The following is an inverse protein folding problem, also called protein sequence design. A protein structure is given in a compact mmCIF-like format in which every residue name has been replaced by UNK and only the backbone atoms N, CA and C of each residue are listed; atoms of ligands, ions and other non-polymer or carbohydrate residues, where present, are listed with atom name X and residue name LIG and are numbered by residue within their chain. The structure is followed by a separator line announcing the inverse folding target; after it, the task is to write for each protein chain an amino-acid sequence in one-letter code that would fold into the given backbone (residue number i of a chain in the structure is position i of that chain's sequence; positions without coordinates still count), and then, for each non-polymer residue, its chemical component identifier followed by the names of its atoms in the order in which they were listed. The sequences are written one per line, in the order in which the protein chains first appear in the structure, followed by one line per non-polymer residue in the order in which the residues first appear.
data_IF_568332337756
#
_entry.id   IF_568332337756
#
_cell.length_a   1.000
_cell.length_b   1.000
_cell.length_c   1.000
_cell.angle_alpha   90.00
_cell.angle_beta   90.00
_cell.angle_gamma   90.00
#
_symmetry.space_group_name_H-M   'P 1'
#
loop_
_entity.id
_entity.type
_entity.pdbx_description
1 polymer ?
#
# COMPACT_ATOMS: atom_id res chain seq x y z
N UNK A 1 25.41 -41.10 0.18
CA UNK A 1 26.17 -40.65 1.65
C UNK A 1 26.75 -39.40 0.48
N UNK A 2 27.08 -38.12 0.36
CA UNK A 2 27.14 -37.25 -0.18
C UNK A 2 27.70 -36.12 0.87
N UNK A 3 29.00 -36.23 0.75
CA UNK A 3 29.94 -35.35 1.46
C UNK A 3 29.60 -33.73 1.17
N UNK A 4 29.86 -32.83 1.80
CA UNK A 4 29.89 -31.23 1.44
C UNK A 4 31.36 -31.05 1.68
N UNK A 5 31.64 -30.14 1.03
CA UNK A 5 33.31 -29.15 1.15
C UNK A 5 32.95 -27.85 0.26
N UNK A 6 32.96 -26.69 0.86
CA UNK A 6 33.48 -25.11 0.75
C UNK A 6 34.25 -25.38 -0.48
N UNK A 7 33.98 -24.08 -1.30
CA UNK A 7 34.70 -23.26 -1.46
C UNK A 7 34.17 -21.66 -1.63
N UNK A 8 34.24 -20.45 -0.79
CA UNK A 8 34.72 -19.49 -1.31
C UNK A 8 34.50 -18.53 -2.48
N UNK A 9 33.84 -17.06 -1.86
CA UNK A 9 33.93 -16.12 -2.48
C UNK A 9 34.92 -15.34 -2.93
N UNK A 10 34.84 -15.13 -4.51
CA UNK A 10 36.34 -14.46 -4.75
C UNK A 10 35.68 -12.80 -4.62
N UNK A 11 36.96 -12.21 -4.22
CA UNK A 11 36.97 -10.85 -4.33
C UNK A 11 37.72 -10.40 -5.58
N UNK A 12 36.90 -9.33 -6.49
CA UNK A 12 38.05 -8.77 -7.64
C UNK A 12 37.79 -7.34 -7.43
N UNK A 13 39.20 -6.81 -6.51
CA UNK A 13 39.48 -5.82 -7.02
C UNK A 13 40.23 -5.33 -8.01
N UNK A 14 39.92 -4.08 -8.77
CA UNK A 14 40.75 -3.44 -9.20
C UNK A 14 40.92 -3.75 -10.64
N UNK A 15 40.43 -3.33 -11.49
CA UNK A 15 41.25 -2.65 -12.90
C UNK A 15 40.17 -1.42 -13.30
N UNK A 16 40.93 0.07 -12.91
CA UNK A 16 40.64 1.37 -13.92
C UNK A 16 40.43 1.41 -15.17
N UNK A 17 39.20 0.87 -15.83
CA UNK A 17 39.09 1.37 -17.09
C UNK A 17 38.04 2.72 -17.05
N UNK A 18 38.28 3.92 -17.48
CA UNK A 18 37.30 5.33 -18.18
C UNK A 18 36.79 3.85 -18.91
N UNK A 19 35.00 4.02 -18.37
CA UNK A 19 33.97 4.00 -19.21
C UNK A 19 33.62 5.62 -19.54
N UNK A 20 34.00 5.99 -21.11
CA UNK A 20 32.77 6.78 -21.96
C UNK A 20 31.02 6.39 -21.26
N UNK A 21 30.39 7.52 -21.08
CA UNK A 21 28.70 7.34 -21.07
C UNK A 21 28.51 6.91 -22.22
N UNK A 22 27.76 5.61 -22.29
CA UNK A 22 27.06 5.51 -23.93
C UNK A 22 25.61 6.41 -24.01
N UNK A 23 25.44 7.02 -25.18
CA UNK A 23 24.27 7.72 -25.08
C UNK A 23 22.81 7.86 -24.68
N UNK A 24 22.90 8.54 -24.01
CA UNK A 24 20.60 8.50 -23.36
C UNK A 24 19.96 8.10 -24.59
N UNK A 25 19.74 6.76 -24.75
CA UNK A 25 18.65 6.52 -25.87
C UNK A 25 17.54 6.82 -24.90
N UNK A 26 16.97 7.88 -25.28
CA UNK A 26 15.85 8.24 -24.93
C UNK A 26 14.23 7.37 -25.83
N UNK A 27 14.28 6.24 -24.92
CA UNK A 27 13.43 5.64 -24.97
C UNK A 27 11.93 5.92 -24.95
N UNK A 28 11.54 6.50 -26.09
CA UNK A 28 10.32 6.70 -25.81
C UNK A 28 9.14 5.82 -26.16
N UNK A 29 9.09 6.00 -24.76
CA UNK A 29 7.78 4.71 -23.82
C UNK A 29 6.50 5.03 -25.07
N UNK A 30 6.36 4.11 -25.61
CA UNK A 30 4.91 4.52 -26.24
C UNK A 30 3.80 4.47 -24.99
N UNK A 31 3.45 5.35 -24.32
CA UNK A 31 1.62 5.91 -23.48
C UNK A 31 1.03 4.84 -23.87
N UNK A 32 0.90 3.43 -23.46
CA UNK A 32 -0.61 3.16 -23.56
C UNK A 32 -1.62 3.63 -22.70
N UNK A 33 -1.86 4.43 -23.58
CA UNK A 33 -3.10 5.50 -22.82
C UNK A 33 -4.63 4.17 -22.47
N UNK A 34 -4.43 4.00 -21.05
CA UNK A 34 -5.47 2.96 -20.75
C UNK A 34 -6.15 4.17 -20.39
N UNK A 35 -7.20 5.46 -21.04
CA UNK A 35 -7.84 6.39 -20.95
C UNK A 35 -8.55 5.56 -19.81
N UNK A 36 -9.19 6.71 -19.07
CA UNK A 36 -9.99 6.48 -17.77
C UNK A 36 -11.55 6.00 -18.03
N UNK A 37 -11.87 5.45 -19.28
CA UNK A 37 -13.11 4.94 -19.66
C UNK A 37 -13.50 3.53 -18.92
N UNK A 38 -12.84 3.08 -18.11
CA UNK A 38 -13.53 2.24 -17.60
C UNK A 38 -14.37 2.29 -15.80
N UNK A 39 -14.04 3.44 -15.42
CA UNK A 39 -13.87 3.94 -14.26
C UNK A 39 -15.38 4.55 -13.90
N UNK A 40 -16.04 4.75 -15.20
CA UNK A 40 -17.72 5.48 -15.13
C UNK A 40 -18.88 3.66 -15.16
N UNK A 41 -18.05 2.44 -15.47
CA UNK A 41 -18.52 1.47 -15.78
C UNK A 41 -18.58 0.71 -14.30
N UNK A 42 -17.51 0.91 -13.42
CA UNK A 42 -17.46 1.00 -12.02
C UNK A 42 -18.70 1.58 -11.46
N UNK A 43 -18.64 2.67 -11.54
CA UNK A 43 -19.18 3.54 -10.62
C UNK A 43 -20.83 3.15 -10.85
N UNK A 44 -21.66 2.38 -11.97
CA UNK A 44 -22.70 1.56 -12.45
C UNK A 44 -22.49 1.24 -10.90
N UNK A 45 -22.31 0.14 -10.82
CA UNK A 45 -21.60 -1.20 -10.02
C UNK A 45 -22.19 -0.93 -8.43
N UNK A 46 -22.25 0.36 -7.86
CA UNK A 46 -21.95 0.78 -6.50
C UNK A 46 -22.86 1.90 -6.44
N UNK A 47 -23.30 1.98 -4.93
CA UNK A 47 -23.86 3.21 -4.52
C UNK A 47 -22.94 4.37 -4.16
N UNK A 48 -22.80 5.18 -5.20
CA UNK A 48 -22.33 6.71 -4.97
C UNK A 48 -22.42 7.40 -4.55
N UNK A 49 -21.94 8.41 -3.42
CA UNK A 49 -22.25 9.54 -3.08
C UNK A 49 -21.21 10.50 -3.12
N UNK A 50 -21.53 11.84 -2.95
CA UNK A 50 -20.55 13.06 -3.13
C UNK A 50 -19.96 13.00 -1.72
N UNK A 51 -18.26 13.80 -1.55
CA UNK A 51 -18.02 13.94 -0.80
C UNK A 51 -18.23 15.57 0.05
N UNK A 52 -19.24 16.31 -0.75
CA UNK A 52 -19.66 17.23 -0.10
C UNK A 52 -20.61 17.12 -0.34
N UNK A 53 -21.64 17.14 1.12
CA UNK A 53 -23.01 17.77 0.92
C UNK A 53 -22.92 19.23 1.26
N UNK A 54 -23.33 19.87 0.64
CA UNK A 54 -23.41 21.45 0.54
C UNK A 54 -24.38 21.82 1.85
N UNK A 55 -23.97 21.90 3.00
CA UNK A 55 -25.03 22.94 3.74
C UNK A 55 -25.41 24.42 2.58
N UNK A 56 -25.65 24.62 1.75
CA UNK A 56 -26.20 26.31 1.16
C UNK A 56 -26.35 26.02 -0.24
N UNK A 57 -27.63 25.52 -0.25
CA UNK A 57 -28.51 26.04 -1.85
C UNK A 57 -29.93 25.08 -1.70
N UNK A 58 -31.13 25.98 -1.26
CA UNK A 58 -32.27 25.31 -2.28
C UNK A 58 -32.27 25.51 -3.17
N UNK A 59 -32.33 24.93 -3.99
CA UNK A 59 -33.00 24.66 -5.64
C UNK A 59 -32.94 23.12 -5.80
N UNK A 60 -33.62 22.59 -5.91
CA UNK A 60 -33.76 21.13 -6.59
C UNK A 60 -34.08 21.52 -7.74
N UNK A 61 -33.91 21.42 -9.07
CA UNK A 61 -34.18 21.00 -10.32
C UNK A 61 -33.76 19.65 -10.78
N UNK A 62 -35.33 18.82 -10.35
CA UNK A 62 -35.33 17.46 -10.67
C UNK A 62 -35.50 17.40 -12.32
N UNK A 63 -34.36 16.92 -13.24
CA UNK A 63 -34.19 16.63 -14.43
C UNK A 63 -32.93 16.87 -15.06
N UNK A 64 -32.02 15.88 -14.44
CA UNK A 64 -31.28 14.78 -15.38
C UNK A 64 -31.07 13.36 -14.89
N UNK A 65 -31.94 12.58 -16.01
CA UNK A 65 -32.24 11.64 -16.14
C UNK A 65 -31.41 10.53 -15.68
N UNK A 66 -31.29 10.00 -14.40
CA UNK A 66 -31.15 8.96 -13.43
C UNK A 66 -31.56 7.51 -14.50
N UNK A 67 -31.19 6.75 -15.49
CA UNK A 67 -32.12 5.42 -15.48
C UNK A 67 -32.04 4.82 -14.42
N UNK A 68 -33.34 4.32 -14.01
CA UNK A 68 -33.53 3.09 -13.23
C UNK A 68 -32.81 2.02 -13.13
N UNK A 69 -31.71 1.78 -12.58
CA UNK A 69 -30.73 0.84 -12.35
C UNK A 69 -31.00 0.26 -11.09
N UNK A 70 -31.55 -0.39 -10.36
CA UNK A 70 -31.74 -1.23 -9.34
C UNK A 70 -30.56 -1.81 -8.87
N UNK A 71 -29.88 -2.11 -7.43
CA UNK A 71 -28.57 -2.37 -7.59
C UNK A 71 -27.97 -3.54 -8.22
N UNK A 72 -27.05 -3.12 -8.83
CA UNK A 72 -26.32 -4.21 -9.55
C UNK A 72 -25.21 -5.51 -8.80
N UNK A 73 -26.01 -6.41 -8.90
CA UNK A 73 -25.33 -7.38 -7.60
C UNK A 73 -24.02 -7.25 -8.19
N UNK A 74 -23.18 -7.42 -7.01
CA UNK A 74 -21.85 -7.76 -6.28
C UNK A 74 -21.54 -8.67 -7.21
N UNK A 75 -21.93 -10.02 -8.03
CA UNK A 75 -21.72 -10.37 -8.60
C UNK A 75 -21.31 -9.97 -10.13
N UNK A 76 -22.02 -9.08 -10.42
CA UNK A 76 -21.38 -8.62 -12.15
C UNK A 76 -20.16 -7.72 -12.47
N UNK A 77 -19.80 -6.96 -10.23
CA UNK A 77 -18.53 -6.60 -10.41
C UNK A 77 -17.32 -7.41 -10.19
N UNK A 78 -17.56 -8.50 -9.76
CA UNK A 78 -16.51 -8.97 -9.49
C UNK A 78 -16.38 -10.04 -10.90
N UNK A 79 -17.60 -10.50 -11.51
CA UNK A 79 -17.73 -11.17 -13.16
C UNK A 79 -16.43 -9.94 -14.07
N UNK A 80 -16.56 -8.74 -13.93
CA UNK A 80 -16.22 -7.90 -14.56
C UNK A 80 -13.97 -7.72 -14.29
N UNK A 81 -14.49 -7.59 -12.49
CA UNK A 81 -13.10 -7.91 -12.30
C UNK A 81 -12.01 -8.85 -12.50
N UNK A 82 -12.62 -10.32 -12.51
CA UNK A 82 -11.85 -11.55 -12.52
C UNK A 82 -12.30 -12.27 -14.23
N UNK A 83 -11.34 -12.45 -14.64
CA UNK A 83 -11.16 -13.32 -15.91
C UNK A 83 -11.36 -14.62 -15.74
N UNK A 84 -11.86 -14.75 -14.64
CA UNK A 84 -12.59 -16.40 -13.96
C UNK A 84 -13.86 -16.16 -13.74
N UNK A 85 -14.95 -16.59 -14.06
CA UNK A 85 -16.20 -16.48 -13.37
C UNK A 85 -16.27 -17.42 -12.38
N UNK A 86 -15.52 -18.27 -11.83
CA UNK A 86 -15.62 -19.46 -10.82
C UNK A 86 -15.29 -18.97 -9.72
N UNK A 87 -14.23 -18.06 -9.82
CA UNK A 87 -13.55 -17.35 -8.85
C UNK A 87 -14.35 -16.17 -8.82
N UNK A 88 -14.61 -15.54 -9.50
CA UNK A 88 -15.69 -14.05 -9.42
C UNK A 88 -16.90 -14.87 -8.06
N UNK A 89 -17.02 -15.46 -8.74
CA UNK A 89 -18.24 -16.46 -7.54
C UNK A 89 -17.98 -16.46 -5.98
N UNK A 90 -16.80 -17.51 -5.98
CA UNK A 90 -16.10 -18.32 -5.00
C UNK A 90 -15.79 -16.57 -4.15
N UNK A 91 -15.22 -15.54 -4.64
CA UNK A 91 -14.72 -14.54 -3.83
C UNK A 91 -16.27 -13.78 -3.71
N UNK A 92 -17.31 -14.11 -4.51
CA UNK A 92 -18.56 -13.13 -3.43
C UNK A 92 -19.19 -13.81 -3.05
N UNK A 93 -18.87 -15.08 -2.38
CA UNK A 93 -19.30 -16.17 -0.97
C UNK A 93 -18.93 -15.21 0.02
N UNK A 94 -19.13 -15.28 1.15
CA UNK A 94 -18.21 -15.80 2.35
C UNK A 94 -17.17 -16.67 2.51
N UNK A 95 -16.47 -16.64 3.06
CA UNK A 95 -15.00 -17.90 3.32
C UNK A 95 -15.59 -18.90 3.56
N UNK A 96 -15.24 -20.18 3.11
CA UNK A 96 -15.45 -21.18 3.86
C UNK A 96 -15.17 -21.89 4.57
N UNK A 97 -13.38 -21.61 5.21
CA UNK A 97 -13.53 -22.03 6.56
C UNK A 97 -13.90 -21.03 8.17
N UNK A 98 -14.57 -21.50 8.96
CA UNK A 98 -14.47 -20.63 10.31
C UNK A 98 -13.17 -21.14 10.72
N UNK A 99 -12.17 -20.47 11.28
CA UNK A 99 -11.00 -20.57 11.85
C UNK A 99 -11.74 -20.15 13.60
N UNK A 100 -11.04 -20.77 14.40
CA UNK A 100 -11.27 -19.98 15.51
C UNK A 100 -11.34 -18.59 15.47
N UNK A 101 -12.18 -17.39 15.48
CA UNK A 101 -11.80 -16.19 15.35
C UNK A 101 -10.87 -16.08 16.09
N UNK A 102 -9.77 -15.24 16.16
CA UNK A 102 -8.98 -14.59 16.82
C UNK A 102 -9.61 -14.00 17.72
N UNK A 103 -10.37 -13.14 17.49
CA UNK A 103 -11.00 -12.36 18.40
C UNK A 103 -12.20 -13.02 19.79
N UNK A 104 -12.01 -14.43 19.58
CA UNK A 104 -12.39 -15.63 20.74
C UNK A 104 -11.49 -16.43 21.33
N UNK A 105 -10.45 -15.61 21.48
CA UNK A 105 -8.89 -16.27 22.07
C UNK A 105 -8.17 -15.45 22.48
N UNK A 106 -8.03 -14.24 22.08
CA UNK A 106 -6.66 -13.26 21.71
C UNK A 106 -7.40 -12.43 23.34
N UNK A 107 -5.94 -12.41 24.42
CA UNK A 107 -6.08 -11.56 25.28
C UNK A 107 -5.70 -9.86 25.07
N UNK A 108 -5.16 -10.12 23.65
CA UNK A 108 -4.73 -8.71 23.41
C UNK A 108 -5.40 -8.36 22.02
N UNK A 109 -6.38 -6.91 21.76
CA UNK A 109 -7.21 -6.47 20.73
C UNK A 109 -6.54 -6.83 19.32
N UNK A 110 -6.92 -7.20 18.60
CA UNK A 110 -6.93 -7.19 16.64
C UNK A 110 -7.36 -6.11 16.44
N UNK A 111 -6.96 -5.86 14.97
CA UNK A 111 -8.15 -5.39 14.42
C UNK A 111 -8.74 -6.99 13.01
N UNK A 112 -7.64 -7.85 12.75
CA UNK A 112 -7.99 -8.88 12.02
C UNK A 112 -8.92 -10.14 12.92
N UNK A 113 -9.74 -10.51 11.58
CA UNK A 113 -11.01 -12.00 12.18
C UNK A 113 -9.83 -13.06 11.79
N UNK A 114 -9.14 -13.17 10.94
CA UNK A 114 -8.00 -14.64 10.66
C UNK A 114 -6.82 -14.30 10.83
N UNK A 115 -5.34 -14.95 10.98
CA UNK A 115 -4.37 -14.45 10.94
C UNK A 115 -3.96 -15.48 10.03
N UNK A 116 -3.28 -14.77 8.75
CA UNK A 116 -2.77 -15.67 7.55
C UNK A 116 -1.46 -14.94 7.16
N UNK A 117 -0.78 -15.93 6.95
CA UNK A 117 0.80 -16.06 6.57
C UNK A 117 1.59 -15.73 5.16
N UNK A 118 0.64 -16.37 4.20
CA UNK A 118 1.10 -16.77 3.23
C UNK A 118 -0.27 -16.70 1.85
N UNK A 119 -0.05 -17.15 1.13
CA UNK A 119 -0.85 -17.32 0.03
C UNK A 119 -1.92 -18.14 0.40
N UNK A 120 -1.02 -19.62 0.50
CA UNK A 120 -1.68 -20.97 0.85
C UNK A 120 -2.36 -21.46 1.61
N UNK A 121 -1.86 -20.49 3.32
CA UNK A 121 -2.91 -20.07 3.99
C UNK A 121 -4.42 -19.57 3.49
N UNK A 122 -4.04 -18.49 2.75
CA UNK A 122 -5.23 -17.24 2.31
C UNK A 122 -6.18 -18.59 1.33
N UNK A 123 -5.84 -19.62 0.56
CA UNK A 123 -6.46 -20.16 -0.50
C UNK A 123 -7.22 -21.49 0.60
N UNK A 124 -6.84 -21.67 1.84
CA UNK A 124 -7.08 -22.77 2.46
C UNK A 124 -8.43 -22.22 2.98
N UNK A 125 -8.39 -21.04 3.70
CA UNK A 125 -9.26 -20.09 4.16
C UNK A 125 -10.54 -19.79 3.36
N UNK A 126 -9.84 -19.65 2.37
CA UNK A 126 -11.42 -18.94 1.23
C UNK A 126 -11.73 -20.31 0.79
N UNK A 127 -11.02 -21.30 0.75
CA UNK A 127 -11.99 -22.56 0.02
C UNK A 127 -11.59 -22.40 -1.41
N UNK A 128 -10.57 -21.96 -1.45
CA UNK A 128 -10.24 -21.76 -3.14
C UNK A 128 -9.01 -23.35 -3.42
N UNK A 129 -8.57 -24.34 -2.30
CA UNK A 129 -7.60 -25.64 -2.58
C UNK A 129 -8.73 -26.95 -2.50
N UNK A 130 -8.66 -27.62 -3.43
CA UNK A 130 -8.66 -28.71 -3.57
C UNK A 130 -7.88 -30.04 -2.56
N UNK A 131 -8.47 -30.69 -1.79
CA UNK A 131 -7.62 -31.12 -0.80
C UNK A 131 -6.38 -32.16 -1.57
N UNK A 132 -6.27 -32.07 -2.77
CA UNK A 132 -5.88 -33.32 -3.33
C UNK A 132 -4.93 -32.29 -4.43
N UNK A 133 -4.78 -30.85 -4.69
CA UNK A 133 -3.86 -30.00 -5.38
C UNK A 133 -3.22 -28.86 -4.19
N UNK A 134 -2.03 -28.87 -4.42
CA UNK A 134 -1.26 -27.68 -4.32
C UNK A 134 -1.21 -26.46 -4.46
N UNK A 135 -1.82 -25.68 -3.88
CA UNK A 135 -2.79 -24.10 -3.78
C UNK A 135 -1.73 -22.95 -4.31
N UNK A 136 -0.92 -23.31 -5.20
CA UNK A 136 0.09 -22.62 -5.48
C UNK A 136 0.03 -21.60 -6.65
N UNK A 137 -1.18 -21.61 -7.74
CA UNK A 137 -1.28 -20.93 -8.65
C UNK A 137 -2.67 -20.24 -8.94
N UNK A 138 -3.26 -20.01 -7.99
CA UNK A 138 -4.29 -19.37 -8.10
C UNK A 138 -4.46 -17.97 -9.11
N UNK A 139 -4.91 -17.36 -10.05
CA UNK A 139 -4.76 -15.93 -10.33
C UNK A 139 -4.98 -15.17 -9.35
N UNK A 140 -5.69 -15.34 -8.46
CA UNK A 140 -6.00 -14.25 -7.50
C UNK A 140 -5.17 -13.65 -6.49
N UNK A 141 -3.63 -14.19 -6.94
CA UNK A 141 -2.57 -13.40 -6.06
C UNK A 141 -2.12 -12.29 -6.95
N UNK A 142 -2.76 -12.68 -8.03
CA UNK A 142 -2.40 -11.11 -9.23
C UNK A 142 -3.26 -9.86 -8.77
N UNK A 143 -4.51 -10.29 -8.17
CA UNK A 143 -6.03 -9.23 -8.50
C UNK A 143 -5.35 -9.07 -6.34
N UNK A 144 -5.44 -10.01 -5.90
CA UNK A 144 -5.86 -9.68 -4.37
C UNK A 144 -4.54 -8.81 -3.78
N UNK A 145 -3.38 -8.88 -3.98
CA UNK A 145 -2.32 -8.21 -3.35
C UNK A 145 -2.29 -6.98 -2.77
N UNK A 146 -2.97 -6.40 -3.59
CA UNK A 146 -3.13 -4.54 -2.79
C UNK A 146 -3.94 -5.09 -1.39
N UNK A 147 -5.05 -5.51 -1.55
CA UNK A 147 -5.82 -6.04 -0.25
C UNK A 147 -5.06 -6.93 0.49
N UNK A 148 -4.14 -7.58 0.47
CA UNK A 148 -3.83 -8.42 1.40
C UNK A 148 -2.42 -8.21 1.50
N UNK A 149 -1.82 -6.53 0.94
CA UNK A 149 -0.83 -6.25 1.88
C UNK A 149 -1.44 -5.34 2.76
N UNK A 150 -2.53 -4.85 2.43
CA UNK A 150 -3.62 -4.08 3.65
C UNK A 150 -3.22 -4.43 5.28
N UNK A 151 -3.79 -5.95 4.25
CA UNK A 151 -4.14 -7.13 5.81
C UNK A 151 -3.02 -7.14 6.39
N UNK A 152 -1.80 -7.45 5.71
CA UNK A 152 -0.69 -7.91 6.11
C UNK A 152 0.14 -6.81 6.98
N UNK A 153 0.05 -5.61 6.56
CA UNK A 153 0.17 -4.35 7.34
C UNK A 153 -0.47 -4.10 8.96
N UNK A 154 -1.80 -4.02 8.28
CA UNK A 154 -2.88 -4.18 9.62
C UNK A 154 -2.85 -5.42 10.18
N UNK A 155 -2.30 -6.64 10.12
CA UNK A 155 -2.27 -8.11 11.07
C UNK A 155 -0.93 -8.07 11.53
N UNK A 156 0.07 -8.32 11.39
CA UNK A 156 1.27 -7.96 11.45
C UNK A 156 2.31 -6.95 11.93
N UNK A 157 2.13 -5.91 10.90
CA UNK A 157 3.45 -5.00 11.15
C UNK A 157 2.67 -3.32 11.79
N UNK A 158 1.42 -3.15 11.96
CA UNK A 158 0.80 -1.81 12.77
C UNK A 158 1.06 -2.35 14.32
N UNK A 159 0.61 -3.88 14.73
CA UNK A 159 0.60 -3.88 16.24
C UNK A 159 1.80 -3.91 16.77
N UNK A 160 3.14 -4.17 16.02
CA UNK A 160 4.14 -4.23 16.46
C UNK A 160 4.41 -2.67 16.63
N UNK A 161 4.32 -2.10 15.83
CA UNK A 161 4.97 -0.27 15.96
C UNK A 161 4.26 0.53 16.57
N UNK A 162 2.56 0.54 16.22
CA UNK A 162 1.75 1.57 16.91
C UNK A 162 0.70 0.58 17.67
N UNK A 163 0.86 -0.27 18.77
CA UNK A 163 -0.43 -1.26 19.55
C UNK A 163 -1.76 -0.22 19.73
N UNK A 164 -0.83 1.22 20.15
CA UNK A 164 -1.96 2.14 20.49
C UNK A 164 -3.23 2.67 19.40
N UNK A 165 -2.82 2.97 18.23
CA UNK A 165 -3.48 2.62 17.12
C UNK A 165 -4.35 1.37 16.92
N UNK A 166 -4.23 0.24 17.12
CA UNK A 166 -5.03 -0.93 17.45
C UNK A 166 -6.15 -0.46 18.80
N UNK A 167 -5.85 0.15 19.54
CA UNK A 167 -6.77 0.33 20.95
C UNK A 167 -7.60 1.11 20.16
N UNK A 168 -7.01 3.00 19.69
CA UNK A 168 -7.60 3.91 19.48
C UNK A 168 -8.75 3.29 18.27
N UNK A 169 -8.68 2.57 17.46
CA UNK A 169 -9.76 2.03 16.38
C UNK A 169 -10.56 1.00 17.12
N UNK A 170 -9.88 -0.35 17.71
CA UNK A 170 -11.07 -1.01 18.75
C UNK A 170 -12.08 -0.17 19.22
N UNK A 171 -11.89 1.17 19.82
CA UNK A 171 -12.50 2.18 20.84
C UNK A 171 -13.37 3.02 19.82
N UNK A 172 -13.57 3.73 18.52
CA UNK A 172 -14.29 3.92 17.96
C UNK A 172 -14.38 3.71 17.09
N UNK A 173 -14.53 2.15 16.53
CA UNK A 173 -14.98 1.38 16.09
C UNK A 173 -15.15 1.40 14.24
N UNK A 174 -14.11 2.30 13.86
CA UNK A 174 -13.60 2.53 12.59
C UNK A 174 -12.35 2.68 12.26
N UNK A 175 -11.84 2.49 11.35
CA UNK A 175 -10.82 2.22 10.64
C UNK A 175 -10.09 3.20 9.28
N UNK A 176 -9.52 4.12 9.47
CA UNK A 176 -9.66 4.99 7.97
C UNK A 176 -8.23 5.11 7.82
N UNK A 177 -8.31 4.11 6.83
CA UNK A 177 -6.62 3.75 5.56
C UNK A 177 -6.66 4.81 4.47
N UNK A 178 -5.43 6.10 4.58
CA UNK A 178 -5.54 6.90 3.25
C UNK A 178 -4.08 5.84 2.67
N UNK A 179 -4.53 5.57 1.27
CA UNK A 179 -3.80 4.80 0.58
C UNK A 179 -3.25 6.01 -0.50
N UNK A 180 -2.15 6.70 -0.20
CA UNK A 180 -0.91 7.69 -1.14
C UNK A 180 -0.05 7.08 -2.07
N UNK A 181 -0.28 7.92 -3.00
CA UNK A 181 0.23 7.88 -4.79
C UNK A 181 -0.60 6.52 -5.65
N UNK A 182 -2.04 6.32 -4.88
CA UNK A 182 -2.62 5.77 -6.38
C UNK A 182 -2.68 6.05 -7.72
N UNK A 183 -2.71 4.64 -8.12
CA UNK A 183 -2.63 4.65 -9.44
C UNK A 183 -3.74 4.01 -9.97
N UNK A 184 -3.46 2.49 -10.25
CA UNK A 184 -3.95 1.06 -10.67
C UNK A 184 -4.80 0.45 -9.62
N UNK A 185 -4.50 1.19 -8.68
CA UNK A 185 -5.75 0.53 -7.44
C UNK A 185 -6.80 0.39 -7.64
N UNK A 186 -7.17 1.71 -7.70
CA UNK A 186 -8.42 1.99 -7.97
C UNK A 186 -9.28 1.33 -9.01
N UNK A 187 -8.90 0.80 -10.43
CA UNK A 187 -9.34 0.15 -11.73
C UNK A 187 -9.95 -1.28 -11.14
N UNK A 188 -9.06 -1.22 -9.93
CA UNK A 188 -9.83 -2.73 -9.64
C UNK A 188 -10.42 -2.99 -8.19
N UNK A 189 -11.27 -1.41 -8.01
CA UNK A 189 -12.05 -1.44 -6.54
C UNK A 189 -12.43 -2.65 -5.66
N UNK A 190 -13.16 -3.36 -6.81
CA UNK A 190 -13.95 -4.60 -6.05
C UNK A 190 -13.36 -5.74 -5.54
N UNK A 191 -11.63 -5.50 -5.65
CA UNK A 191 -10.89 -6.70 -5.14
C UNK A 191 -10.80 -6.06 -3.77
N UNK A 192 -11.26 -5.04 -3.29
CA UNK A 192 -10.72 -4.07 -2.15
C UNK A 192 -11.76 -4.25 -1.11
N UNK A 193 -13.36 -5.15 -1.33
CA UNK A 193 -14.20 -5.79 -0.95
C UNK A 193 -13.70 -6.97 -0.24
N UNK A 194 -12.34 -8.03 -0.04
CA UNK A 194 -12.10 -9.04 0.62
C UNK A 194 -11.58 -9.05 1.91
N UNK A 195 -11.35 -7.54 2.04
CA UNK A 195 -11.10 -6.93 3.71
C UNK A 195 -12.27 -6.67 4.27
N UNK A 196 -13.60 -6.61 3.83
CA UNK A 196 -14.55 -6.79 4.64
C UNK A 196 -14.51 -8.50 5.18
N UNK A 197 -14.16 -9.35 4.41
CA UNK A 197 -14.14 -11.03 5.52
C UNK A 197 -12.85 -10.96 6.60
N UNK A 198 -11.94 -10.06 6.14
CA UNK A 198 -10.67 -10.18 6.77
C UNK A 198 -10.54 -8.95 8.09
N UNK A 199 -10.94 -8.11 7.76
CA UNK A 199 -11.17 -7.40 9.17
C UNK A 199 -12.39 -7.64 10.24
N UNK A 200 -11.94 -7.61 11.53
CA UNK A 200 -12.94 -8.05 12.54
C UNK A 200 -14.23 -7.10 11.99
N UNK A 201 -15.79 -7.77 11.97
CA UNK A 201 -16.52 -7.63 11.67
C UNK A 201 -17.35 -6.10 12.01
N UNK A 202 -17.15 -6.28 13.16
CA UNK A 202 -17.82 -4.52 14.63
C UNK A 202 -16.82 -3.37 13.89
N UNK A 203 -15.87 -3.24 12.80
CA UNK A 203 -15.25 -2.16 12.57
C UNK A 203 -15.76 -1.42 11.42
N UNK A 204 -16.09 -0.23 11.27
CA UNK A 204 -16.35 0.14 10.05
C UNK A 204 -15.26 0.69 9.27
N UNK A 205 -14.68 0.07 7.85
CA UNK A 205 -14.03 0.59 7.23
C UNK A 205 -13.89 1.62 6.03
N UNK A 206 -12.69 2.49 6.43
CA UNK A 206 -12.72 3.77 5.32
C UNK A 206 -11.36 3.47 4.37
N UNK A 207 -11.47 3.66 3.21
CA UNK A 207 -10.09 3.60 2.36
C UNK A 207 -10.13 4.89 1.38
N UNK A 208 -9.24 6.04 2.03
CA UNK A 208 -9.20 6.78 0.60
C UNK A 208 -8.10 6.52 0.02
N UNK A 209 -8.15 6.95 -1.44
CA UNK A 209 -7.48 6.13 -2.77
C UNK A 209 -7.15 8.05 -2.69
N UNK A 210 -5.83 8.16 -2.83
CA UNK A 210 -5.37 9.21 -3.27
C UNK A 210 -4.26 9.46 -4.12
N UNK A 211 -4.29 10.02 -5.72
CA UNK A 211 -3.60 10.00 -6.34
C UNK A 211 -3.50 10.93 -7.64
N UNK A 212 -2.49 10.90 -8.06
CA UNK A 212 -2.57 12.11 -9.95
C UNK A 212 -3.27 11.36 -10.44
N UNK A 213 -2.87 10.34 -10.57
CA UNK A 213 -3.57 9.48 -11.91
C UNK A 213 -5.28 8.95 -11.85
N UNK A 214 -5.71 9.01 -10.29
CA UNK A 214 -7.51 8.72 -10.24
C UNK A 214 -8.11 9.49 -11.62
N UNK A 215 -9.03 9.21 -12.19
CA UNK A 215 -9.67 10.19 -13.13
C UNK A 215 -10.51 10.71 -12.52
N UNK A 216 -10.33 12.15 -13.00
CA UNK A 216 -10.64 13.62 -12.23
C UNK A 216 -12.42 13.43 -12.22
N UNK A 217 -12.84 12.53 -12.92
CA UNK A 217 -14.81 12.34 -13.30
C UNK A 217 -15.05 11.78 -12.09
N UNK A 218 -14.09 11.03 -11.27
CA UNK A 218 -14.52 10.29 -10.09
C UNK A 218 -13.61 10.92 -8.83
N UNK A 219 -12.85 12.51 -8.93
CA UNK A 219 -12.75 12.67 -7.81
C UNK A 219 -13.66 13.05 -6.67
N UNK A 220 -13.59 13.20 -5.52
CA UNK A 220 -14.62 13.46 -4.52
C UNK A 220 -15.78 12.30 -4.01
N UNK A 221 -15.29 11.53 -4.75
CA UNK A 221 -16.27 10.15 -5.02
C UNK A 221 -16.67 9.37 -3.56
N UNK A 222 -17.71 8.52 -3.12
CA UNK A 222 -17.37 7.49 -2.23
C UNK A 222 -18.61 6.36 -2.61
N UNK A 223 -17.38 5.49 -3.23
CA UNK A 223 -17.89 4.17 -3.67
C UNK A 223 -18.34 3.01 -2.26
N UNK A 224 -19.52 2.42 -2.22
CA UNK A 224 -19.98 1.92 -0.82
C UNK A 224 -19.72 0.52 -1.55
N UNK A 225 -18.76 -0.36 -1.03
CA UNK A 225 -18.19 -1.65 -1.73
C UNK A 225 -19.30 -2.58 -0.73
N UNK A 226 -19.28 -2.81 0.68
CA UNK A 226 -20.75 -2.85 2.11
C UNK A 226 -21.37 -2.05 2.31
N UNK A 227 -21.50 -2.67 3.41
CA UNK A 227 -22.30 -1.84 4.75
C UNK A 227 -21.83 -1.45 5.40
N UNK A 228 -20.24 -1.69 5.57
CA UNK A 228 -18.85 -1.25 6.24
C UNK A 228 -18.01 -0.45 5.70
N UNK A 229 -18.18 -1.17 4.36
CA UNK A 229 -16.76 -1.09 3.83
C UNK A 229 -16.97 0.18 2.55
N UNK A 230 -16.44 1.44 2.54
CA UNK A 230 -16.39 2.61 1.79
C UNK A 230 -14.90 2.82 1.10
N UNK A 231 -14.76 3.38 -0.08
CA UNK A 231 -13.80 3.92 -0.59
C UNK A 231 -13.82 5.19 -0.91
N UNK A 232 -12.99 6.34 -0.84
CA UNK A 232 -13.09 7.58 -1.07
C UNK A 232 -11.97 7.75 -1.92
N UNK A 233 -12.22 8.87 -3.03
CA UNK A 233 -11.76 8.99 -4.13
C UNK A 233 -10.84 10.34 -3.97
N UNK A 234 -9.69 10.75 -4.20
CA UNK A 234 -9.49 11.99 -4.50
C UNK A 234 -7.88 12.44 -5.67
N UNK A 235 -8.69 12.88 -6.74
CA UNK A 235 -7.74 13.24 -7.36
C UNK A 235 -6.55 14.53 -7.32
N UNK A 236 -5.52 14.04 -6.74
CA UNK A 236 -4.12 15.11 -6.95
C UNK A 236 -2.96 14.36 -5.80
N UNK A 237 -2.18 15.33 -5.04
CA UNK A 237 -1.48 14.72 -4.36
C UNK A 237 -1.86 14.92 -3.05
N UNK A 238 -1.04 14.04 -1.73
CA UNK A 238 -1.62 13.95 -0.67
C UNK A 238 -1.87 15.08 0.22
N UNK A 239 -0.05 16.11 0.09
CA UNK A 239 -0.46 17.43 0.34
C UNK A 239 -1.29 18.12 0.71
N UNK A 240 -2.11 18.15 -1.06
CA UNK A 240 -3.38 19.18 -0.75
C UNK A 240 -4.39 18.73 -0.64
N UNK A 241 -4.60 17.18 -0.47
CA UNK A 241 -5.64 16.92 0.14
C UNK A 241 -6.00 16.96 1.58
N UNK A 242 -4.88 16.78 2.28
CA UNK A 242 -4.75 17.35 3.73
C UNK A 242 -5.17 18.80 3.86
N UNK A 243 -4.71 19.62 2.94
CA UNK A 243 -5.22 21.40 3.10
C UNK A 243 -6.94 21.51 2.52
N UNK A 244 -7.52 20.47 2.04
CA UNK A 244 -8.93 20.65 1.42
C UNK A 244 -9.98 20.95 2.77
N UNK A 245 -9.32 20.44 4.15
CA UNK A 245 -10.66 21.05 5.06
C UNK A 245 -10.77 19.46 5.73
N UNK A 246 -10.50 18.72 5.77
CA UNK A 246 -10.77 17.20 6.11
C UNK A 246 -11.31 17.28 7.58
N UNK A 247 -12.27 16.49 7.45
CA UNK A 247 -13.62 16.43 8.82
C UNK A 247 -12.44 15.83 9.24
N UNK A 248 -12.60 15.55 11.15
CA UNK A 248 -11.48 15.02 12.18
C UNK A 248 -12.61 13.46 11.73
N UNK A 249 -12.98 13.13 11.08
CA UNK A 249 -13.37 11.72 11.26
C UNK A 249 -13.09 10.62 9.80
N UNK A 250 -12.44 11.74 9.01
CA UNK A 250 -11.53 11.52 7.88
C UNK A 250 -10.19 11.17 7.89
N UNK A 251 -9.68 11.85 9.47
CA UNK A 251 -8.04 11.42 9.76
C UNK A 251 -7.57 10.15 9.95
N UNK A 252 -6.50 9.72 9.04
CA UNK A 252 -5.78 8.57 8.94
C UNK A 252 -5.35 7.73 10.52
N UNK A 253 -6.07 6.57 10.53
CA UNK A 253 -5.46 5.70 11.92
C UNK A 253 -3.82 5.15 11.03
N UNK A 254 -3.86 5.07 9.43
CA UNK A 254 -2.69 4.38 9.17
C UNK A 254 -2.72 4.92 7.83
N UNK A 255 -1.48 5.53 7.02
CA UNK A 255 -0.86 5.92 5.52
C UNK A 255 -0.40 4.72 5.20
N UNK A 256 -0.85 4.25 3.54
CA UNK A 256 -0.72 3.23 2.96
C UNK A 256 0.46 3.85 1.76
N UNK A 257 0.95 3.04 1.06
CA UNK A 257 1.71 3.74 -0.19
C UNK A 257 2.06 2.50 -0.87
N UNK A 258 1.58 2.26 -2.23
CA UNK A 258 1.83 1.04 -3.10
C UNK A 258 2.47 1.73 -3.96
N UNK A 259 3.48 0.63 -4.15
CA UNK A 259 5.10 0.59 -5.28
C UNK A 259 5.47 2.13 -5.74
N UNK A 260 5.46 2.52 -4.21
CA UNK A 260 5.25 4.02 -4.05
C UNK A 260 6.87 4.84 -5.18
N UNK A 261 7.88 4.32 -5.06
CA UNK A 261 9.19 4.67 -5.73
C UNK A 261 9.17 6.01 -5.23
N UNK A 262 9.89 6.46 -3.96
CA UNK A 262 9.68 7.71 -2.99
C UNK A 262 10.99 8.25 -3.87
N UNK A 263 11.67 7.76 -4.12
CA UNK A 263 13.50 8.35 -4.81
C UNK A 263 12.83 8.64 -6.51
N UNK A 264 12.10 8.14 -6.98
CA UNK A 264 11.49 8.46 -8.23
C UNK A 264 11.03 9.52 -8.69
N UNK A 265 10.23 10.23 -7.68
CA UNK A 265 9.53 11.42 -7.91
C UNK A 265 9.92 12.53 -6.91
N UNK A 266 10.26 14.02 -7.34
CA UNK A 266 10.19 14.86 -6.49
C UNK A 266 8.79 15.16 -5.76
N UNK A 267 7.78 15.06 -6.18
CA UNK A 267 6.56 15.40 -5.39
C UNK A 267 6.39 14.40 -4.26
N UNK A 268 7.08 13.47 -3.90
CA UNK A 268 6.80 13.18 -2.86
C UNK A 268 8.02 13.80 -1.82
N UNK A 269 8.82 14.54 -1.89
CA UNK A 269 9.48 15.62 -0.99
C UNK A 269 8.34 16.25 0.03
N UNK A 270 7.09 17.07 -0.86
CA UNK A 270 6.15 17.83 0.37
C UNK A 270 5.41 16.93 1.11
N UNK A 271 4.79 15.96 0.36
CA UNK A 271 4.22 14.82 0.94
C UNK A 271 4.42 14.14 2.01
N UNK A 272 5.76 13.96 2.06
CA UNK A 272 6.43 12.84 3.30
C UNK A 272 7.12 14.25 3.89
N UNK A 273 6.80 14.92 4.16
CA UNK A 273 7.20 15.87 5.09
C UNK A 273 5.65 16.12 5.94
N UNK A 274 4.43 16.14 5.01
CA UNK A 274 2.97 16.56 5.83
C UNK A 274 2.76 14.79 6.44
N UNK A 275 3.34 14.03 5.58
CA UNK A 275 2.79 13.07 6.92
C UNK A 275 3.62 12.74 7.44
N UNK A 276 5.25 13.19 8.35
CA UNK A 276 5.69 13.17 9.13
C UNK A 276 4.76 14.26 10.53
N UNK A 277 4.70 15.14 10.07
CA UNK A 277 3.78 16.50 10.98
C UNK A 277 2.57 15.68 11.24
N UNK A 278 1.66 14.84 10.60
CA UNK A 278 0.58 13.96 11.36
C UNK A 278 0.97 12.83 12.30
N UNK A 279 2.10 12.76 12.35
CA UNK A 279 2.74 11.52 13.23
C UNK A 279 1.78 10.69 13.33
N UNK A 280 1.33 9.80 12.60
CA UNK A 280 0.08 8.64 12.08
C UNK A 280 1.47 7.38 11.22
N UNK A 281 0.94 6.28 12.13
CA UNK A 281 1.66 4.86 11.31
C UNK A 281 1.58 5.19 9.54
N UNK A 282 2.79 4.98 9.18
CA UNK A 282 3.20 5.19 7.77
C UNK A 282 3.62 3.60 7.15
N UNK A 283 3.17 3.18 6.04
CA UNK A 283 4.06 2.18 5.30
C UNK A 283 3.86 2.32 3.94
N UNK A 284 4.96 1.50 3.47
CA UNK A 284 4.83 1.74 2.15
C UNK A 284 5.60 0.32 1.21
N UNK A 285 5.26 0.04 0.31
CA UNK A 285 5.95 -0.70 -0.46
C UNK A 285 6.71 -0.71 -1.76
N UNK A 286 7.51 -1.56 -1.94
CA UNK A 286 8.31 -1.38 -3.41
C UNK A 286 8.32 -3.11 -3.78
N UNK A 287 8.89 -2.57 -5.34
CA UNK A 287 9.09 -4.27 -6.11
C UNK A 287 10.53 -4.80 -5.92
N UNK A 288 10.80 -4.17 -5.84
CA UNK A 288 12.84 -4.22 -4.91
C UNK A 288 14.04 -3.87 -3.90
N UNK A 289 14.25 -4.68 -3.13
CA UNK A 289 15.45 -3.80 -2.29
C UNK A 289 15.88 -2.68 -2.33
N UNK A 290 16.50 -2.92 -3.92
CA UNK A 290 17.04 -1.32 -3.86
C UNK A 290 16.14 -0.14 -3.94
N UNK A 291 15.04 0.09 -4.29
CA UNK A 291 14.32 0.78 -4.24
C UNK A 291 13.32 0.73 -3.21
N UNK A 292 13.63 -0.16 -1.84
CA UNK A 292 13.59 0.80 -0.67
C UNK A 292 14.74 1.20 -0.44
N UNK A 293 15.78 0.85 -0.66
CA UNK A 293 17.31 1.47 0.01
C UNK A 293 17.21 3.12 -0.27
N UNK A 294 16.69 3.37 -1.68
CA UNK A 294 16.79 4.66 -1.70
C UNK A 294 15.34 5.30 -1.26
N UNK A 295 14.22 4.46 -1.04
CA UNK A 295 13.27 5.12 0.05
C UNK A 295 13.94 5.90 1.25
N UNK A 296 14.46 5.02 2.26
CA UNK A 296 15.12 4.86 3.15
C UNK A 296 15.94 5.94 3.04
N UNK A 297 17.07 6.06 2.14
CA UNK A 297 17.66 7.33 1.97
C UNK A 297 17.23 8.84 1.67
N UNK A 298 16.41 8.86 0.87
CA UNK A 298 15.42 10.22 0.21
C UNK A 298 14.75 10.43 2.21
N UNK A 299 13.70 9.62 3.04
CA UNK A 299 13.61 9.81 4.22
C UNK A 299 14.88 10.35 4.79
N UNK A 300 15.66 9.91 5.30
CA UNK A 300 16.93 10.02 5.98
C UNK A 300 17.79 11.34 5.45
N UNK A 301 17.90 11.69 4.29
CA UNK A 301 17.97 13.09 3.53
C UNK A 301 16.90 14.31 3.93
N UNK A 302 15.98 13.55 4.17
CA UNK A 302 15.23 15.01 4.53
C UNK A 302 14.68 15.05 6.34
N UNK A 303 15.96 14.44 6.25
CA UNK A 303 15.35 14.45 8.33
C UNK A 303 14.63 13.36 8.67
N UNK A 304 13.63 13.45 7.89
CA UNK A 304 12.50 12.18 8.65
C UNK A 304 12.70 11.07 9.45
N UNK A 305 13.84 10.07 8.67
CA UNK A 305 13.82 8.93 9.09
C UNK A 305 15.24 9.00 9.98
N UNK A 306 15.03 7.59 10.88
CA UNK A 306 16.19 7.49 12.12
C UNK A 306 17.75 7.25 11.04
N UNK A 307 17.74 6.28 10.41
CA UNK A 307 19.16 5.68 10.07
C UNK A 307 19.11 5.58 8.38
N UNK A 308 19.76 4.97 7.78
CA UNK A 308 19.96 5.15 6.64
C UNK A 308 20.24 3.55 6.26
N UNK A 309 18.95 2.65 5.63
CA UNK A 309 19.39 1.40 5.46
C UNK A 309 20.17 0.85 4.47
N UNK A 310 21.42 0.22 4.67
CA UNK A 310 22.51 -0.36 3.82
C UNK A 310 22.60 -1.72 4.12
N UNK A 311 22.20 -2.01 3.11
CA UNK A 311 21.87 -3.83 2.76
C UNK A 311 23.53 -4.57 2.98
N UNK A 312 24.47 -3.41 2.41
CA UNK A 312 26.14 -3.98 2.29
C UNK A 312 26.39 -4.48 4.02
N UNK A 313 25.89 -3.68 5.24
CA UNK A 313 26.34 -3.78 6.18
C UNK A 313 25.39 -4.29 7.44
N UNK A 314 23.89 -3.65 7.03
CA UNK A 314 23.08 -4.32 7.75
C UNK A 314 22.30 -5.71 7.62
N UNK A 315 21.45 -5.83 8.23
CA UNK A 315 20.26 -7.15 7.71
C UNK A 315 19.63 -6.75 6.73
N UNK A 316 19.97 -7.65 5.51
CA UNK A 316 19.07 -7.40 4.30
C UNK A 316 17.69 -6.96 4.46
N UNK A 317 17.31 -8.19 4.89
CA UNK A 317 15.62 -7.65 5.21
C UNK A 317 15.36 -7.92 7.22
N UNK A 318 14.45 -7.59 7.58
CA UNK A 318 13.76 -7.52 8.96
C UNK A 318 13.22 -8.54 9.24
N UNK A 319 14.01 -9.81 9.35
CA UNK A 319 13.59 -11.02 9.78
C UNK A 319 13.16 -11.09 11.74
N UNK A 320 13.42 -10.14 12.45
CA UNK A 320 13.53 -10.06 13.75
C UNK A 320 12.16 -9.47 14.45
N UNK A 321 12.36 -7.87 14.24
CA UNK A 321 11.61 -7.28 14.61
C UNK A 321 10.12 -7.23 13.84
N UNK A 322 10.55 -7.53 12.58
CA UNK A 322 9.13 -7.55 11.73
C UNK A 322 8.56 -6.29 11.97
N UNK A 323 9.04 -4.88 11.89
CA UNK A 323 8.75 -3.37 11.78
C UNK A 323 8.74 -2.63 10.59
N UNK A 324 9.40 -3.32 10.32
CA UNK A 324 10.13 -2.82 8.91
C UNK A 324 10.89 -1.35 9.07
N UNK A 325 11.13 -0.57 10.41
CA UNK A 325 12.11 0.63 10.35
C UNK A 325 13.05 0.75 9.88
N UNK A 326 13.84 -0.45 10.10
CA UNK A 326 15.46 -0.19 10.23
C UNK A 326 15.78 -1.20 8.77
N UNK A 327 14.87 -2.17 8.46
CA UNK A 327 15.24 -3.32 6.95
C UNK A 327 13.68 -2.96 6.42
N UNK A 328 13.91 -3.81 4.86
CA UNK A 328 12.15 -3.90 4.31
C UNK A 328 11.84 -5.40 4.92
N UNK A 329 10.57 -5.22 5.14
CA UNK A 329 9.90 -6.72 5.14
C UNK A 329 9.65 -7.62 3.84
N UNK A 330 9.79 -8.60 4.14
CA UNK A 330 8.84 -10.01 2.54
C UNK A 330 7.53 -9.83 2.70
N UNK A 331 6.77 -9.25 1.51
CA UNK A 331 5.38 -9.17 1.72
C UNK A 331 5.20 -10.60 1.17
N UNK A 332 4.74 -11.72 1.91
CA UNK A 332 4.23 -12.60 1.82
C UNK A 332 2.85 -12.84 0.88
N UNK A 333 2.52 -12.02 0.93
CA UNK A 333 0.95 -11.24 0.05
C UNK A 333 1.29 -10.44 -1.28
N UNK A 334 2.62 -10.58 -1.56
CA UNK A 334 3.17 -9.91 -2.92
C UNK A 334 2.95 -10.42 -4.12
N UNK A 335 2.74 -9.98 -5.58
CA UNK A 335 2.55 -10.58 -6.67
C UNK A 335 3.15 -11.44 -6.81
N UNK A 336 2.56 -12.50 -7.45
CA UNK A 336 3.56 -13.70 -8.16
C UNK A 336 4.01 -13.56 -9.18
N UNK A 337 3.56 -12.44 -9.87
CA UNK A 337 4.22 -11.76 -11.72
C UNK A 337 5.71 -11.08 -10.83
N UNK A 338 6.41 -12.08 -11.92
CA UNK A 338 7.81 -11.04 -11.76
C UNK A 338 7.72 -10.33 -12.71
N UNK A 339 8.13 -8.90 -13.13
CA UNK A 339 8.35 -7.85 -14.20
C UNK A 339 9.46 -8.09 -14.49
N UNK A 340 9.72 -7.57 -15.79
CA UNK A 340 10.68 -7.55 -16.48
C UNK A 340 11.39 -6.04 -16.47
N UNK A 341 12.37 -5.67 -15.99
CA UNK A 341 12.94 -4.54 -16.23
C UNK A 341 14.52 -5.02 -16.99
N UNK A 342 14.70 -3.94 -18.09
CA UNK A 342 15.65 -3.88 -18.95
C UNK A 342 16.87 -3.28 -18.23
N UNK A 343 17.86 -4.01 -17.92
CA UNK A 343 18.81 -3.41 -17.54
C UNK A 343 19.38 -4.16 -16.06
N UNK A 344 18.22 -4.75 -15.49
CA UNK A 344 19.14 -5.55 -14.16
C UNK A 344 18.72 -7.10 -14.18
N UNK A 345 19.45 -8.23 -13.22
CA UNK A 345 18.93 -9.38 -13.17
C UNK A 345 17.95 -9.48 -12.11
N UNK A 346 18.06 -9.00 -11.16
CA UNK A 346 17.22 -8.91 -10.26
C UNK A 346 15.66 -9.03 -10.36
N UNK A 347 15.24 -10.08 -9.43
CA UNK A 347 13.29 -10.40 -9.46
C UNK A 347 12.91 -8.96 -8.79
N UNK A 348 11.47 -8.34 -10.00
CA UNK A 348 10.67 -7.01 -8.86
C UNK A 348 9.22 -7.97 -9.07
N UNK A 349 8.94 -7.78 -8.40
CA UNK A 349 7.42 -8.34 -8.11
C UNK A 349 6.77 -7.50 -7.16
N UNK A 350 5.25 -6.71 -7.66
CA UNK A 350 4.20 -5.97 -7.17
C UNK A 350 4.20 -6.00 -5.61
N UNK A 351 4.42 -5.16 -5.01
CA UNK A 351 4.73 -4.80 -3.76
C UNK A 351 5.12 -5.89 -2.72
N UNK A 352 6.06 -6.00 -3.35
CA UNK A 352 7.26 -7.30 -3.00
C UNK A 352 7.70 -6.85 -0.96
N UNK A 353 7.89 -5.88 -1.23
CA UNK A 353 8.94 -5.48 0.43
C UNK A 353 7.54 -4.32 1.30
N UNK A 354 7.53 -4.47 2.03
CA UNK A 354 6.79 -3.04 3.18
C UNK A 354 8.34 -2.84 4.06
N UNK A 355 7.77 -1.49 4.13
CA UNK A 355 8.67 -0.59 4.84
C UNK A 355 8.35 0.55 5.24
N UNK A 356 8.80 1.27 6.75
CA UNK A 356 8.28 2.06 7.53
C UNK A 356 9.57 3.44 8.09
N UNK A 357 9.96 4.03 6.40
CA UNK A 357 11.21 4.79 6.81
C UNK A 357 11.28 5.77 7.41
N UNK A 358 9.93 6.33 8.01
CA UNK A 358 9.56 7.68 8.85
C UNK A 358 9.99 6.94 10.44
N UNK A 359 10.38 8.12 11.11
CA UNK A 359 9.91 7.95 12.67
C UNK A 359 8.62 7.73 12.76
N UNK A 360 8.67 7.10 13.98
CA UNK A 360 7.48 7.36 15.04
C UNK A 360 7.99 8.86 15.82
N UNK A 361 6.79 9.37 15.45
CA UNK A 361 7.04 10.27 16.56
C UNK A 361 7.07 10.30 17.92
N UNK A 362 8.43 10.53 18.28
CA UNK A 362 8.78 10.60 20.08
C UNK A 362 7.64 11.18 20.71
N UNK A 363 6.73 10.55 21.95
CA UNK A 363 6.25 11.60 22.91
C UNK A 363 7.75 12.41 23.31
N UNK A 364 6.86 13.34 23.77
CA UNK A 364 8.08 14.19 24.67
C UNK A 364 8.71 14.07 26.07
N UNK A 365 9.33 12.70 26.01
CA UNK A 365 10.22 12.84 26.92
C UNK A 365 11.23 13.48 27.19
N UNK A 366 11.47 14.42 28.00
CA UNK A 366 12.77 14.87 28.40
C UNK A 366 14.08 14.01 28.30
N UNK A 367 15.02 14.49 27.47
CA UNK A 367 16.37 13.85 27.88
C UNK A 367 16.83 15.24 27.06
N UNK A 368 17.72 15.76 27.93
CA UNK A 368 18.79 16.84 27.74
C UNK A 368 20.22 16.08 27.38
N UNK A 369 21.18 17.33 26.53
CA UNK A 369 22.32 16.13 25.89
C UNK A 369 22.29 15.48 24.62
N UNK A 370 22.97 15.63 23.29
CA UNK A 370 24.13 16.22 22.85
C UNK A 370 23.51 16.90 21.17
N UNK A 371 23.47 18.30 21.44
CA UNK A 371 23.99 19.27 20.27
C UNK A 371 25.17 19.40 20.10
N UNK A 372 25.81 18.34 18.68
CA UNK A 372 27.36 18.72 18.59
C UNK A 372 27.07 19.74 17.03
N UNK A 373 27.50 20.76 16.98
CA UNK A 373 27.12 21.76 15.91
C UNK A 373 27.89 21.25 14.65
N UNK A 374 27.00 20.73 13.54
CA UNK A 374 27.61 20.86 12.26
C UNK A 374 27.28 22.07 11.36
N UNK A 375 28.03 22.99 11.01
CA UNK A 375 27.86 23.95 9.97
C UNK A 375 26.48 23.90 9.00
N UNK A 376 25.95 25.09 8.96
CA UNK A 376 25.45 24.99 7.57
C UNK A 376 26.13 25.64 6.17
N UNK A 377 26.56 24.27 5.54
CA UNK A 377 27.08 24.78 4.36
C UNK A 377 26.43 23.93 2.89
N UNK A 378 25.59 24.45 2.23
CA UNK A 378 25.16 24.32 0.94
C UNK A 378 24.54 23.17 0.54
N UNK A 379 23.49 22.89 0.42
CA UNK A 379 22.45 21.70 0.06
C UNK A 379 21.93 21.95 -1.07
N UNK A 380 22.20 22.89 -1.93
CA UNK A 380 21.86 23.29 -3.04
C UNK A 380 22.81 22.79 -4.46
N UNK A 381 24.01 22.69 -4.09
CA UNK A 381 25.53 22.12 -4.57
C UNK A 381 25.55 20.58 -4.95
N UNK A 382 25.10 20.02 -4.04
CA UNK A 382 24.59 18.54 -4.07
C UNK A 382 23.89 17.65 -4.71
N UNK A 383 22.73 18.20 -4.96
CA UNK A 383 21.43 17.55 -5.52
C UNK A 383 21.75 17.37 -7.23
N UNK A 384 22.44 18.88 -7.91
CA UNK A 384 23.17 18.53 -9.45
C UNK A 384 23.96 17.93 -9.60
N UNK A 385 24.62 16.68 -8.36
CA UNK A 385 26.27 15.95 -8.68
C UNK A 385 25.39 14.66 -9.01
N UNK A 386 23.83 13.82 -8.50
CA UNK A 386 23.88 12.69 -8.84
C UNK A 386 22.75 12.70 -10.11
N UNK A 387 22.99 13.48 -10.94
CA UNK A 387 22.30 13.62 -12.37
C UNK A 387 23.38 13.51 -12.91
N UNK A 388 24.95 13.10 -12.86
CA UNK A 388 25.18 12.60 -13.88
C UNK A 388 25.90 11.24 -13.57
#
# INVERSE_FOLDING_TARGET
MVHLSDHSWMILKSRSQQFHAPPVVCARRRRMLLYGGELYLFSALWASTSLEQDLTSSSFNQSAFVPNCGPIPYEDAMLRAYVSPSDAILLSLPPFVRFPSVATGSRFPTLVSVVLRNWSEYYSWRGLGSPQDQPDSSPLAILLHWPLTIYQILASVLPKNYPQTILSVCAKRTLVVHIVGAEHELSLLPVFKELDYLIRPELQIRLFFIGTYIDPSVNKRIFHLSSRLSAVTWNGVYHQFLQSGLSHADFPDVIIGFNVGLAAYSSWVPTLKKISELAVPCYFTDACLYSCAWGYRVTSSLGLGSTVYQPDVTNVLDENEGSGEHAPLLNPFRSPIRMRSAGVRWGWFRNAFIFAPLRPALSPSLSFTDAVPHTATDLSSKLALLQM
#
